data_IF_676485755664
#
_entry.id   IF_676485755664
#
_cell.length_a   1.000
_cell.length_b   1.000
_cell.length_c   1.000
_cell.angle_alpha   90.00
_cell.angle_beta   90.00
_cell.angle_gamma   90.00
#
_symmetry.space_group_name_H-M   'P 1'
#
loop_
_entity.id
_entity.type
_entity.pdbx_description
1 polymer ?
#
# COMPACT_ATOMS: atom_id res chain seq x y z
N UNK A 1 7.90 12.62 -10.37
CA UNK A 1 8.49 12.27 -9.23
C UNK A 1 7.55 12.07 -8.09
N UNK A 2 6.43 11.24 -8.21
CA UNK A 2 5.60 10.78 -7.21
C UNK A 2 5.01 9.56 -7.05
N UNK A 3 5.29 8.61 -7.63
CA UNK A 3 5.31 7.21 -7.43
C UNK A 3 6.27 6.75 -5.93
N UNK A 4 7.74 7.77 -5.86
CA UNK A 4 8.38 7.01 -4.91
C UNK A 4 8.13 7.56 -3.49
N UNK A 5 7.30 9.01 -3.86
CA UNK A 5 6.58 9.13 -2.74
C UNK A 5 5.63 8.58 -1.82
N UNK A 6 4.85 8.22 -2.78
CA UNK A 6 3.84 6.67 -2.78
C UNK A 6 4.44 5.37 -2.07
N UNK A 7 5.55 5.32 -2.63
CA UNK A 7 5.90 3.96 -1.95
C UNK A 7 6.87 4.23 -0.44
N UNK A 8 7.41 4.95 -0.41
CA UNK A 8 7.76 5.80 1.24
C UNK A 8 6.88 5.79 1.77
N UNK A 9 5.73 6.51 1.44
CA UNK A 9 4.07 7.10 2.76
C UNK A 9 4.05 5.51 2.92
N UNK A 10 3.90 4.21 1.57
CA UNK A 10 3.49 3.04 2.01
C UNK A 10 4.52 2.54 2.84
N UNK A 11 5.67 2.53 2.79
CA UNK A 11 6.28 2.13 4.19
C UNK A 11 6.32 2.60 5.19
N UNK A 12 6.53 3.51 5.67
CA UNK A 12 5.74 4.23 6.75
C UNK A 12 4.78 3.45 7.33
N UNK A 13 3.61 3.64 6.45
CA UNK A 13 2.35 3.08 7.34
C UNK A 13 2.66 1.53 7.77
N UNK A 14 2.49 0.73 6.75
CA UNK A 14 3.31 -0.27 7.15
C UNK A 14 4.39 -0.45 8.69
N UNK A 15 5.02 0.17 8.17
CA UNK A 15 6.21 0.18 9.82
C UNK A 15 5.59 0.74 11.10
N UNK A 16 4.85 2.11 11.35
CA UNK A 16 4.10 2.53 12.45
C UNK A 16 3.38 1.51 12.60
N UNK A 17 2.42 0.53 12.35
CA UNK A 17 1.46 -0.02 12.17
C UNK A 17 2.16 -1.72 12.94
N UNK A 18 3.03 -1.74 12.34
CA UNK A 18 3.89 -2.94 12.54
C UNK A 18 4.20 -2.53 14.38
N UNK A 19 4.99 -1.70 13.95
CA UNK A 19 5.65 -0.82 15.66
C UNK A 19 4.46 -0.68 16.51
N UNK A 20 3.41 -0.21 16.62
CA UNK A 20 1.90 -0.22 17.31
C UNK A 20 1.55 -1.28 17.98
N UNK A 21 1.37 -2.01 17.22
CA UNK A 21 0.94 -3.61 17.41
C UNK A 21 2.29 -4.32 18.63
N UNK A 22 3.15 -4.64 18.25
CA UNK A 22 4.33 -4.26 18.90
C UNK A 22 4.13 -3.85 20.04
N UNK A 23 4.14 -2.68 19.95
CA UNK A 23 4.27 -1.73 21.83
C UNK A 23 3.08 -2.05 22.13
N UNK A 24 1.41 -2.48 21.75
CA UNK A 24 0.73 -2.66 22.55
C UNK A 24 0.72 -3.94 23.05
N UNK A 25 1.58 -5.07 23.19
CA UNK A 25 2.21 -6.05 23.72
C UNK A 25 0.88 -7.09 22.47
N UNK A 26 0.63 -7.16 21.25
CA UNK A 26 0.00 -8.19 20.86
C UNK A 26 0.76 -9.40 20.55
N UNK A 27 0.20 -10.51 20.72
CA UNK A 27 0.91 -11.73 20.12
C UNK A 27 1.51 -11.52 18.84
N UNK A 28 2.52 -12.23 18.52
CA UNK A 28 3.40 -11.99 17.57
C UNK A 28 2.42 -12.88 15.69
N UNK A 29 2.02 -13.57 16.03
CA UNK A 29 1.11 -14.06 15.22
C UNK A 29 0.35 -13.30 14.63
N UNK A 30 -0.53 -12.58 15.46
CA UNK A 30 -1.22 -11.58 15.06
C UNK A 30 -0.90 -10.58 14.18
N UNK A 31 0.40 -9.66 14.86
CA UNK A 31 1.06 -8.73 14.17
C UNK A 31 1.43 -9.04 12.65
N UNK A 32 2.11 -10.65 12.48
CA UNK A 32 2.29 -10.83 11.16
C UNK A 32 0.84 -10.81 10.22
N UNK A 33 -0.64 -11.40 10.93
CA UNK A 33 -1.60 -11.35 9.50
C UNK A 33 -1.84 -10.03 9.45
N UNK A 34 -1.97 -8.88 10.75
CA UNK A 34 -2.02 -7.89 10.47
C UNK A 34 -0.86 -6.89 9.19
N UNK A 35 0.31 -7.09 9.34
CA UNK A 35 1.39 -6.63 8.60
C UNK A 35 1.04 -7.28 7.25
N UNK A 36 0.45 -8.46 6.44
CA UNK A 36 0.82 -8.68 5.44
C UNK A 36 -0.93 -8.69 4.79
N UNK A 37 -1.97 -8.41 5.47
CA UNK A 37 -2.94 -7.53 4.70
C UNK A 37 -2.70 -5.82 4.66
N UNK A 38 -1.85 -5.31 5.54
CA UNK A 38 -1.40 -4.09 5.04
C UNK A 38 -0.21 -4.38 3.53
N UNK A 39 0.28 -5.01 3.66
CA UNK A 39 1.25 -5.17 2.20
C UNK A 39 0.60 -5.63 0.90
N UNK A 40 -0.67 -6.44 1.17
CA UNK A 40 -1.77 -6.65 0.07
C UNK A 40 -2.47 -5.41 -0.09
N UNK A 41 -2.72 -4.80 0.82
CA UNK A 41 -3.47 -3.22 0.43
C UNK A 41 -2.58 -2.30 -0.30
N UNK A 42 -1.08 -2.11 0.02
CA UNK A 42 -0.53 -1.70 -0.27
C UNK A 42 -0.01 -1.55 -1.98
N UNK A 43 0.35 -3.13 -2.11
CA UNK A 43 0.33 -3.55 -3.31
C UNK A 43 -0.87 -3.02 -4.58
N UNK A 44 -2.03 -3.25 -4.20
CA UNK A 44 -3.01 -3.09 -4.60
C UNK A 44 -3.00 -1.55 -4.97
N UNK A 45 -3.19 -0.74 -4.22
CA UNK A 45 -2.86 0.73 -4.01
C UNK A 45 -1.76 1.63 -4.85
N UNK A 46 -0.50 0.43 -4.98
CA UNK A 46 0.24 1.06 -5.89
C UNK A 46 0.39 0.87 -7.48
N UNK A 47 -0.74 -0.53 -7.87
CA UNK A 47 -0.95 -1.02 -8.90
C UNK A 47 -2.03 -0.21 -9.61
N UNK A 48 -2.93 0.59 -8.89
CA UNK A 48 -3.68 1.36 -9.49
C UNK A 48 -2.90 2.93 -9.77
N UNK A 49 -2.02 3.11 -9.00
CA UNK A 49 -1.58 4.31 -9.22
C UNK A 49 -0.52 4.20 -10.38
N UNK A 50 0.31 2.87 -11.00
CA UNK A 50 0.58 2.82 -12.31
C UNK A 50 0.01 2.50 -13.42
N UNK A 51 -1.59 2.17 -13.11
CA UNK A 51 -2.10 1.91 -14.47
C UNK A 51 -2.29 3.09 -15.18
N UNK A 52 -1.48 2.64 -16.53
CA UNK A 52 -2.00 3.70 -17.41
C UNK A 52 -3.67 4.37 -17.78
N UNK A 53 -3.55 5.49 -18.09
CA UNK A 53 -5.37 6.19 -18.65
C UNK A 53 -5.18 5.50 -19.84
N UNK A 54 -6.33 4.52 -19.94
CA UNK A 54 -7.05 4.45 -21.42
C UNK A 54 -6.89 5.44 -22.25
N UNK A 55 -6.54 5.59 -23.70
CA UNK A 55 -6.56 6.70 -24.62
C UNK A 55 -7.54 7.36 -24.60
N UNK A 56 -7.97 8.47 -24.79
CA UNK A 56 -9.23 9.44 -25.14
C UNK A 56 -9.36 8.70 -26.69
N UNK A 57 -10.89 7.87 -26.18
CA UNK A 57 -11.71 7.11 -28.07
C UNK A 57 -11.89 8.54 -28.42
N UNK A 58 -10.95 9.30 -29.77
CA UNK A 58 -11.51 10.07 -30.17
C UNK A 58 -12.25 10.27 -31.05
N UNK A 59 -13.21 11.65 -31.64
CA UNK A 59 -14.41 11.90 -32.31
C UNK A 59 -14.81 11.15 -33.74
N UNK A 60 -13.66 9.69 -33.99
CA UNK A 60 -13.90 8.94 -35.15
C UNK A 60 -14.95 7.75 -35.07
N UNK A 61 -15.42 7.54 -34.02
CA UNK A 61 -16.14 6.07 -33.86
C UNK A 61 -17.56 6.37 -34.01
#
# INVERSE_FOLDING_TARGET
MSFALYIIGFILVISGIAWALVTAGVAMFKIAIVSIILLGIGILTGVVHTRPKDPPRGPLA
#
